data_IF_564711317335
#
_entry.id   IF_564711317335
#
_cell.length_a   1.000
_cell.length_b   1.000
_cell.length_c   1.000
_cell.angle_alpha   90.00
_cell.angle_beta   90.00
_cell.angle_gamma   90.00
#
_symmetry.space_group_name_H-M   'P 1'
#
loop_
_entity.id
_entity.type
_entity.pdbx_description
1 polymer ?
#
# COMPACT_ATOMS: atom_id res chain seq x y z
N UNK A 1 25.04 -9.86 95.90
CA UNK A 1 26.00 -10.23 95.09
C UNK A 1 25.47 -12.10 94.29
N UNK A 2 25.62 -12.83 95.32
CA UNK A 2 25.53 -14.50 94.66
C UNK A 2 24.18 -14.23 94.34
N UNK A 3 22.93 -13.86 94.02
CA UNK A 3 21.96 -13.98 93.55
C UNK A 3 21.97 -13.63 92.45
N UNK A 4 22.30 -12.06 91.96
CA UNK A 4 22.48 -11.42 90.94
C UNK A 4 23.80 -12.11 89.71
N UNK A 5 24.52 -12.45 90.24
CA UNK A 5 25.42 -13.60 89.37
C UNK A 5 24.79 -14.68 89.04
N UNK A 6 23.80 -15.52 89.73
CA UNK A 6 23.02 -16.86 89.26
C UNK A 6 22.24 -16.21 88.10
N UNK A 7 21.74 -15.11 88.07
CA UNK A 7 20.40 -14.31 87.04
C UNK A 7 21.52 -14.34 86.40
N UNK A 8 22.41 -13.65 85.98
CA UNK A 8 23.55 -13.03 84.81
C UNK A 8 23.96 -14.37 84.42
N UNK A 9 24.02 -15.47 85.06
CA UNK A 9 24.18 -16.96 84.28
C UNK A 9 22.98 -17.27 83.63
N UNK A 10 21.88 -17.14 84.51
CA UNK A 10 20.78 -18.23 83.73
C UNK A 10 20.59 -17.02 82.01
N UNK A 11 20.48 -16.01 82.58
CA UNK A 11 20.63 -15.36 81.05
C UNK A 11 21.30 -15.34 79.66
N UNK A 12 22.21 -15.69 80.09
CA UNK A 12 23.75 -15.77 78.97
C UNK A 12 23.49 -17.07 78.94
N UNK A 13 22.87 -18.17 79.60
CA UNK A 13 22.69 -19.50 79.01
C UNK A 13 21.65 -19.60 78.20
N UNK A 14 20.14 -18.75 78.55
CA UNK A 14 19.53 -18.35 77.58
C UNK A 14 19.89 -17.44 76.14
N UNK A 15 20.80 -16.38 76.40
CA UNK A 15 21.41 -15.93 75.32
C UNK A 15 21.94 -16.67 74.02
N UNK A 16 22.99 -17.69 74.76
CA UNK A 16 23.93 -18.47 74.03
C UNK A 16 22.80 -19.68 73.44
N UNK A 17 21.97 -20.21 73.84
CA UNK A 17 20.57 -21.24 73.47
C UNK A 17 20.19 -20.10 71.76
N UNK A 18 19.89 -19.19 72.22
CA UNK A 18 19.00 -17.84 70.98
C UNK A 18 19.88 -17.88 69.88
N UNK A 19 21.21 -17.52 70.60
CA UNK A 19 22.73 -17.58 69.17
C UNK A 19 23.04 -18.73 68.51
N UNK A 20 22.56 -20.11 69.74
CA UNK A 20 22.89 -21.05 68.51
C UNK A 20 21.65 -21.38 67.38
N UNK A 21 20.90 -21.00 68.09
CA UNK A 21 19.00 -21.26 67.18
C UNK A 21 19.52 -20.58 65.97
N UNK A 22 19.83 -18.89 66.38
CA UNK A 22 20.04 -18.27 65.25
C UNK A 22 21.03 -18.70 64.41
N UNK A 23 21.97 -19.62 64.36
CA UNK A 23 22.69 -19.49 63.71
C UNK A 23 22.58 -21.17 62.92
N UNK A 24 21.97 -21.87 63.71
CA UNK A 24 21.33 -23.01 62.25
C UNK A 24 20.17 -22.56 61.64
N UNK A 25 19.25 -21.71 61.58
CA UNK A 25 18.36 -20.82 60.76
C UNK A 25 19.12 -20.47 59.96
N UNK A 26 20.14 -19.17 60.35
CA UNK A 26 20.99 -18.87 59.29
C UNK A 26 21.46 -19.53 58.34
N UNK A 27 22.05 -20.35 58.69
CA UNK A 27 22.87 -21.18 57.77
C UNK A 27 21.82 -22.27 57.18
N UNK A 28 20.36 -22.63 57.48
CA UNK A 28 19.36 -23.48 56.55
C UNK A 28 18.57 -22.12 55.48
N UNK A 29 18.58 -20.62 55.71
CA UNK A 29 18.27 -19.69 55.10
C UNK A 29 19.44 -19.61 53.79
N UNK A 30 20.27 -19.85 54.12
CA UNK A 30 21.65 -19.28 53.56
C UNK A 30 21.95 -20.91 52.33
N UNK A 31 21.44 -22.10 52.49
CA UNK A 31 21.59 -23.12 51.68
C UNK A 31 20.20 -22.36 50.60
N UNK A 32 18.86 -22.40 51.38
CA UNK A 32 17.83 -22.02 50.43
C UNK A 32 18.00 -20.91 49.50
N UNK A 33 18.88 -19.60 49.95
CA UNK A 33 18.79 -18.83 48.85
C UNK A 33 20.10 -19.05 48.00
N UNK A 34 21.12 -19.75 47.66
CA UNK A 34 22.26 -20.49 47.48
C UNK A 34 21.25 -21.49 46.07
N UNK A 35 20.40 -22.28 46.72
CA UNK A 35 19.47 -22.89 45.55
C UNK A 35 18.68 -21.83 44.75
N UNK A 36 18.12 -21.12 45.04
CA UNK A 36 17.12 -20.28 44.28
C UNK A 36 18.23 -19.56 43.51
N UNK A 37 19.24 -19.18 43.60
CA UNK A 37 20.36 -18.51 42.74
C UNK A 37 20.44 -19.30 41.87
N UNK A 38 20.44 -20.53 42.07
CA UNK A 38 21.00 -21.83 40.86
C UNK A 38 19.95 -21.41 40.08
N UNK A 39 18.70 -21.87 40.44
CA UNK A 39 17.44 -22.13 39.56
C UNK A 39 17.10 -20.43 38.93
N UNK A 40 17.35 -19.64 39.43
CA UNK A 40 17.09 -17.87 38.77
C UNK A 40 18.54 -17.92 37.22
N UNK A 41 19.73 -18.19 37.94
CA UNK A 41 20.33 -18.68 37.32
C UNK A 41 20.20 -19.54 35.86
N UNK A 42 19.81 -20.63 35.97
CA UNK A 42 19.39 -21.69 34.89
C UNK A 42 17.94 -21.10 34.25
N UNK A 43 17.36 -20.53 34.58
CA UNK A 43 15.95 -19.92 34.19
C UNK A 43 16.58 -18.47 33.23
N UNK A 44 17.11 -17.77 33.54
CA UNK A 44 17.70 -16.69 32.63
C UNK A 44 18.36 -17.08 31.46
N UNK A 45 18.87 -18.04 32.03
CA UNK A 45 19.99 -18.54 30.47
C UNK A 45 19.55 -19.02 29.69
N UNK A 46 18.58 -19.82 29.98
CA UNK A 46 17.18 -20.42 29.09
C UNK A 46 16.25 -19.62 28.46
N UNK A 47 15.86 -18.02 29.13
CA UNK A 47 15.43 -17.35 28.63
C UNK A 47 16.11 -16.12 27.57
N UNK A 48 17.55 -16.37 27.88
CA UNK A 48 18.40 -15.64 27.12
C UNK A 48 18.70 -16.59 25.62
N UNK A 49 18.41 -17.71 25.49
CA UNK A 49 18.75 -18.81 24.50
C UNK A 49 17.54 -18.38 24.18
N UNK A 50 16.15 -18.12 24.35
CA UNK A 50 14.91 -18.63 23.86
C UNK A 50 14.31 -16.68 22.96
N UNK A 51 15.21 -15.76 23.72
CA UNK A 51 15.13 -14.36 23.07
C UNK A 51 15.87 -14.45 22.24
N UNK A 52 16.86 -14.80 21.77
CA UNK A 52 18.55 -15.03 20.43
C UNK A 52 17.81 -16.00 19.50
N UNK A 53 17.24 -16.80 19.73
CA UNK A 53 16.15 -17.86 18.53
C UNK A 53 15.00 -16.86 18.52
N UNK A 54 14.29 -16.22 18.99
CA UNK A 54 12.71 -15.67 19.06
C UNK A 54 13.30 -13.88 17.80
N UNK A 55 14.59 -13.71 18.17
CA UNK A 55 15.78 -12.62 17.53
C UNK A 55 15.79 -12.91 16.09
N UNK A 56 16.23 -14.24 15.93
CA UNK A 56 17.09 -14.80 14.95
C UNK A 56 15.62 -15.18 13.18
N UNK A 57 14.36 -15.64 14.47
CA UNK A 57 13.20 -15.97 13.75
C UNK A 57 12.10 -14.69 13.44
N UNK A 58 12.71 -13.89 14.17
CA UNK A 58 11.66 -12.46 13.66
C UNK A 58 12.24 -11.92 12.41
N UNK A 59 14.14 -12.11 12.48
CA UNK A 59 14.73 -11.31 11.83
C UNK A 59 14.96 -11.68 10.43
N UNK A 60 14.33 -13.54 10.17
CA UNK A 60 14.28 -14.26 9.02
C UNK A 60 13.11 -13.92 8.47
N UNK A 61 12.28 -14.44 9.71
CA UNK A 61 10.48 -13.56 8.95
C UNK A 61 10.57 -12.11 8.62
N UNK A 62 10.81 -11.09 8.85
CA UNK A 62 11.01 -9.85 8.29
C UNK A 62 11.64 -9.81 6.87
N UNK A 63 12.39 -10.18 6.42
CA UNK A 63 13.49 -10.62 5.38
C UNK A 63 12.83 -11.21 4.18
N UNK A 64 12.07 -12.90 4.76
CA UNK A 64 11.05 -12.97 4.05
C UNK A 64 10.00 -12.32 3.63
N UNK A 65 8.77 -11.67 4.81
CA UNK A 65 7.88 -10.62 4.29
C UNK A 65 8.66 -9.52 3.34
N UNK A 66 9.84 -8.86 3.06
CA UNK A 66 10.62 -7.93 2.31
C UNK A 66 10.27 -8.52 0.99
N UNK A 67 10.72 -9.96 1.16
CA UNK A 67 11.17 -10.51 -0.13
C UNK A 67 10.02 -10.66 -1.06
N UNK A 68 8.71 -11.47 -0.27
CA UNK A 68 7.43 -11.63 -0.72
C UNK A 68 6.76 -10.15 -1.06
N UNK A 69 7.26 -9.05 -0.21
CA UNK A 69 6.16 -7.87 -1.10
C UNK A 69 6.89 -7.46 -2.10
N UNK A 70 8.08 -7.17 -2.16
CA UNK A 70 8.54 -7.22 -3.60
C UNK A 70 8.11 -8.50 -5.04
N UNK A 71 7.99 -9.44 -5.00
CA UNK A 71 7.76 -10.87 -5.55
C UNK A 71 6.50 -10.40 -6.38
N UNK A 72 5.50 -10.02 -4.96
CA UNK A 72 3.90 -9.42 -5.65
C UNK A 72 3.72 -8.24 -6.04
N UNK A 73 4.38 -7.21 -5.60
CA UNK A 73 4.85 -6.31 -6.86
C UNK A 73 5.18 -6.25 -8.22
N UNK A 74 6.36 -6.80 -8.03
CA UNK A 74 6.40 -7.32 -9.70
C UNK A 74 5.76 -8.38 -10.24
N UNK A 75 5.45 -9.33 -10.05
CA UNK A 75 3.78 -9.79 -10.05
C UNK A 75 2.60 -9.18 -10.17
N UNK A 76 2.48 -7.81 -9.60
CA UNK A 76 1.24 -7.00 -10.35
C UNK A 76 1.51 -6.04 -11.25
N UNK A 77 2.89 -5.85 -11.36
CA UNK A 77 3.11 -5.19 -12.56
C UNK A 77 3.17 -5.59 -14.37
N UNK A 78 3.68 -7.12 -13.79
CA UNK A 78 3.73 -8.21 -14.71
C UNK A 78 2.43 -8.33 -15.36
N UNK A 79 1.25 -8.72 -14.79
CA UNK A 79 -0.22 -8.73 -14.93
C UNK A 79 -0.73 -7.44 -15.33
N UNK A 80 -0.68 -6.25 -14.89
CA UNK A 80 -0.74 -4.74 -16.06
C UNK A 80 -0.30 -4.46 -16.77
N UNK A 81 1.13 -5.18 -17.39
CA UNK A 81 1.76 -5.15 -18.30
C UNK A 81 0.75 -5.51 -19.10
N UNK A 82 0.76 -7.32 -19.02
CA UNK A 82 -0.01 -8.22 -19.84
C UNK A 82 -1.12 -7.38 -20.22
N UNK A 83 -2.02 -6.74 -19.16
CA UNK A 83 -3.48 -6.00 -19.47
C UNK A 83 -3.90 -5.42 -19.93
N UNK A 84 -2.68 -4.48 -20.27
CA UNK A 84 -2.40 -3.38 -21.35
C UNK A 84 -1.84 -3.83 -22.55
N UNK A 85 -1.58 -4.82 -23.03
CA UNK A 85 -0.73 -5.67 -24.30
C UNK A 85 -2.39 -5.94 -24.62
N UNK A 86 -3.40 -6.54 -23.86
CA UNK A 86 -4.44 -7.28 -24.49
C UNK A 86 -5.38 -5.97 -24.87
N UNK A 87 -5.33 -4.69 -24.60
CA UNK A 87 -5.75 -3.51 -24.63
C UNK A 87 -5.26 -2.56 -25.40
N UNK A 88 -4.29 -3.07 -25.90
CA UNK A 88 -3.58 -2.29 -26.99
C UNK A 88 -4.31 -1.80 -28.24
N UNK A 89 -4.64 -3.05 -28.79
CA UNK A 89 -5.44 -2.64 -29.89
C UNK A 89 -6.95 -1.94 -29.73
N UNK A 90 -7.21 -1.35 -28.63
CA UNK A 90 -8.65 -1.68 -28.38
C UNK A 90 -8.76 0.18 -28.41
N UNK A 91 -10.03 0.50 -28.57
CA UNK A 91 -10.97 1.78 -28.42
C UNK A 91 -11.88 1.67 -27.47
N UNK A 92 -12.18 2.69 -26.93
CA UNK A 92 -13.40 2.96 -25.88
C UNK A 92 -13.96 4.23 -26.08
N UNK A 93 -15.47 3.80 -26.57
CA UNK A 93 -16.45 4.66 -26.69
C UNK A 93 -17.36 4.79 -25.76
N UNK A 94 -17.83 6.08 -24.83
CA UNK A 94 -18.54 6.23 -23.82
C UNK A 94 -19.33 7.31 -24.08
N UNK A 95 -20.20 7.37 -23.25
CA UNK A 95 -21.18 8.41 -23.19
C UNK A 95 -22.33 8.01 -24.54
N UNK A 96 -22.68 6.97 -25.03
CA UNK A 96 -23.65 6.96 -25.85
C UNK A 96 -24.74 5.94 -25.32
N UNK A 97 -26.20 6.55 -25.27
CA UNK A 97 -27.48 5.85 -24.88
C UNK A 97 -27.58 4.16 -25.56
N UNK A 98 -28.21 3.84 -25.18
CA UNK A 98 -28.86 2.54 -24.92
C UNK A 98 -30.15 2.69 -26.43
N UNK A 99 -30.40 1.52 -27.52
CA UNK A 99 -31.15 1.65 -28.52
C UNK A 99 -31.58 0.52 -28.28
N UNK A 100 -32.93 0.04 -28.01
CA UNK A 100 -33.46 -1.19 -28.24
C UNK A 100 -33.03 -1.20 -30.19
N UNK A 101 -32.40 -2.51 -30.05
CA UNK A 101 -32.28 -3.33 -31.59
C UNK A 101 -30.87 -2.63 -31.93
N UNK A 102 -30.14 -1.75 -30.76
CA UNK A 102 -28.89 -1.24 -31.79
C UNK A 102 -27.82 -2.40 -32.67
N UNK A 103 -27.86 -1.30 -33.56
CA UNK A 103 -26.61 -2.29 -34.37
C UNK A 103 -25.60 -1.73 -34.33
N UNK A 104 -24.42 -1.95 -33.76
CA UNK A 104 -23.43 -1.48 -32.87
C UNK A 104 -22.52 -1.46 -34.32
N UNK A 105 -22.06 -2.21 -35.57
CA UNK A 105 -21.55 -1.65 -36.41
C UNK A 105 -22.14 -0.24 -36.98
N UNK A 106 -23.01 -0.43 -37.11
CA UNK A 106 -23.92 0.52 -37.95
C UNK A 106 -23.79 2.10 -36.96
N UNK A 107 -23.28 1.64 -35.72
CA UNK A 107 -23.26 2.96 -35.16
C UNK A 107 -21.43 3.34 -34.56
N UNK A 108 -21.21 2.48 -35.62
CA UNK A 108 -19.33 2.73 -35.32
C UNK A 108 -19.17 3.12 -36.83
N UNK A 109 -20.07 2.79 -37.78
CA UNK A 109 -19.58 3.25 -39.21
C UNK A 109 -20.25 4.94 -39.06
N UNK A 110 -21.29 5.00 -38.58
CA UNK A 110 -21.62 6.74 -38.46
C UNK A 110 -20.74 7.38 -37.50
N UNK A 111 -20.11 6.98 -36.49
CA UNK A 111 -18.62 7.31 -35.98
C UNK A 111 -17.79 7.33 -36.74
N UNK A 112 -17.11 6.60 -37.74
CA UNK A 112 -16.19 6.93 -38.58
C UNK A 112 -16.51 8.02 -39.89
N UNK A 113 -17.89 8.20 -40.07
CA UNK A 113 -18.14 8.66 -41.40
C UNK A 113 -18.05 10.02 -41.16
N UNK A 114 -18.45 10.59 -39.58
CA UNK A 114 -18.50 12.02 -38.89
C UNK A 114 -16.74 12.46 -38.85
N UNK A 115 -15.95 11.48 -38.52
CA UNK A 115 -14.34 11.66 -38.33
C UNK A 115 -13.59 11.34 -39.79
N UNK A 116 -14.33 11.48 -40.69
CA UNK A 116 -13.57 11.08 -42.02
C UNK A 116 -12.96 9.85 -41.93
N UNK A 117 -13.04 8.94 -41.28
CA UNK A 117 -12.18 7.41 -41.24
C UNK A 117 -13.28 6.51 -42.35
N UNK A 118 -11.99 5.82 -43.25
CA UNK A 118 -12.82 4.78 -43.98
C UNK A 118 -13.10 3.34 -42.95
N UNK A 119 -13.98 3.09 -42.70
CA UNK A 119 -14.07 1.88 -41.99
C UNK A 119 -14.56 0.53 -43.20
N UNK A 120 -13.84 -0.14 -42.96
CA UNK A 120 -14.43 -1.40 -43.15
C UNK A 120 -14.48 -2.09 -42.51
N UNK A 121 -15.11 -3.77 -42.36
CA UNK A 121 -15.79 -4.58 -41.89
C UNK A 121 -14.11 -5.43 -41.23
N UNK A 122 -13.37 -5.75 -42.22
CA UNK A 122 -11.75 -6.17 -42.19
C UNK A 122 -10.82 -5.60 -41.38
N UNK A 123 -11.31 -4.18 -41.06
CA UNK A 123 -10.17 -3.67 -39.95
C UNK A 123 -10.62 -4.28 -38.86
N UNK A 124 -11.56 -4.17 -38.57
CA UNK A 124 -12.22 -4.89 -36.86
C UNK A 124 -12.06 -6.20 -36.78
N UNK A 125 -11.50 -6.42 -35.41
CA UNK A 125 -11.50 -7.85 -34.68
C UNK A 125 -12.66 -8.38 -34.39
N UNK A 126 -12.91 -7.05 -33.66
CA UNK A 126 -14.39 -7.08 -32.40
C UNK A 126 -15.08 -5.81 -32.04
N UNK A 127 -16.27 -6.20 -31.95
CA UNK A 127 -16.61 -5.15 -31.35
C UNK A 127 -17.95 -5.37 -30.18
N UNK A 128 -18.13 -4.90 -29.45
CA UNK A 128 -18.81 -5.00 -28.34
C UNK A 128 -19.55 -4.00 -27.40
N UNK A 129 -20.60 -4.09 -26.85
CA UNK A 129 -20.75 -2.79 -25.40
C UNK A 129 -20.90 -4.11 -24.62
N UNK A 130 -20.11 -2.89 -23.75
CA UNK A 130 -19.76 -3.80 -22.11
C UNK A 130 -21.35 -3.58 -21.58
N UNK A 131 -21.37 -5.05 -20.93
CA UNK A 131 -22.34 -4.92 -19.85
C UNK A 131 -21.89 -3.76 -18.19
N UNK A 132 -23.06 -2.96 -17.90
CA UNK A 132 -22.98 -2.10 -16.79
C UNK A 132 -23.93 -2.49 -15.22
N UNK A 133 -23.84 -2.87 -14.13
CA UNK A 133 -24.88 -2.81 -13.32
C UNK A 133 -25.56 -1.78 -12.81
N UNK A 134 -25.38 -0.65 -13.13
CA UNK A 134 -25.80 0.46 -13.05
C UNK A 134 -26.41 0.85 -14.61
N UNK A 135 -27.73 0.89 -14.39
CA UNK A 135 -28.68 1.22 -15.55
C UNK A 135 -28.46 2.75 -15.67
N UNK A 136 -28.35 3.97 -14.92
CA UNK A 136 -28.43 5.08 -15.30
C UNK A 136 -27.25 5.10 -15.91
N UNK A 137 -26.15 4.50 -16.14
CA UNK A 137 -24.89 4.79 -17.14
C UNK A 137 -24.72 4.09 -18.29
N UNK A 138 -24.89 4.79 -19.28
CA UNK A 138 -24.39 4.31 -20.48
C UNK A 138 -23.37 3.55 -20.40
N UNK A 139 -23.63 2.46 -21.37
CA UNK A 139 -22.67 1.41 -21.21
C UNK A 139 -21.65 1.49 -22.14
N UNK A 140 -20.29 1.55 -22.12
CA UNK A 140 -19.15 2.32 -23.48
C UNK A 140 -19.17 0.61 -24.40
N UNK A 141 -18.96 1.38 -25.58
CA UNK A 141 -18.67 0.26 -26.53
C UNK A 141 -17.24 0.65 -26.60
N UNK A 142 -16.88 -1.47 -26.83
CA UNK A 142 -15.59 -1.65 -27.26
C UNK A 142 -15.33 -1.78 -28.49
N UNK A 143 -13.93 -1.59 -29.30
CA UNK A 143 -13.73 -1.85 -30.45
C UNK A 143 -12.21 -2.00 -30.26
N UNK A 144 -12.20 -3.42 -30.98
CA UNK A 144 -11.03 -4.44 -31.25
C UNK A 144 -10.56 -3.95 -32.96
N UNK A 145 -9.55 -3.20 -32.84
CA UNK A 145 -8.99 -3.10 -34.61
C UNK A 145 -7.98 -4.14 -34.79
N UNK A 146 -8.12 -4.72 -36.45
CA UNK A 146 -7.08 -5.70 -36.56
C UNK A 146 -5.44 -4.97 -36.30
N UNK A 147 -5.21 -3.57 -36.68
CA UNK A 147 -4.23 -3.38 -36.96
C UNK A 147 -4.11 -1.97 -35.94
N UNK A 148 -2.65 -1.78 -35.10
CA UNK A 148 -2.67 -1.02 -34.52
C UNK A 148 -2.68 0.54 -35.00
N UNK A 149 -2.44 0.77 -36.62
CA UNK A 149 -2.25 1.99 -37.37
C UNK A 149 -3.39 2.53 -37.17
N UNK A 150 -4.37 1.39 -37.47
CA UNK A 150 -6.05 2.11 -37.66
C UNK A 150 -6.99 2.25 -36.82
N UNK A 151 -6.14 2.06 -35.39
CA UNK A 151 -6.56 2.16 -34.34
C UNK A 151 -5.86 3.54 -34.42
N UNK A 152 -4.86 3.94 -34.32
CA UNK A 152 -3.97 5.19 -33.99
C UNK A 152 -4.36 6.93 -35.22
N UNK A 153 -5.13 5.96 -36.31
CA UNK A 153 -5.33 6.91 -37.16
C UNK A 153 -6.89 6.98 -36.58
N UNK A 154 -7.67 6.33 -36.30
CA UNK A 154 -8.81 6.45 -35.36
C UNK A 154 -9.18 7.27 -34.53
N UNK A 155 -8.32 7.45 -33.59
CA UNK A 155 -8.29 7.77 -32.20
C UNK A 155 -7.55 9.85 -32.76
N UNK A 156 -6.25 9.12 -33.72
CA UNK A 156 -6.08 11.00 -34.07
C UNK A 156 -7.04 11.69 -34.45
N UNK A 157 -8.07 10.95 -35.75
CA UNK A 157 -8.83 11.65 -35.88
C UNK A 157 -10.34 12.01 -35.44
N UNK A 158 -10.49 11.21 -34.75
CA UNK A 158 -11.50 11.37 -33.56
C UNK A 158 -11.28 12.54 -32.52
N UNK A 159 -10.14 12.51 -32.38
CA UNK A 159 -9.33 13.75 -31.26
C UNK A 159 -9.54 15.00 -31.94
N UNK A 160 -9.21 14.95 -33.53
CA UNK A 160 -9.28 16.18 -34.28
C UNK A 160 -11.05 16.79 -34.14
N UNK A 161 -11.71 15.63 -34.33
CA UNK A 161 -13.22 16.25 -34.90
C UNK A 161 -13.95 15.89 -33.30
N UNK A 162 -13.49 16.20 -32.44
CA UNK A 162 -13.97 15.83 -30.59
C UNK A 162 -15.46 16.55 -30.74
N UNK A 163 -15.47 17.63 -31.37
CA UNK A 163 -16.75 18.45 -31.36
C UNK A 163 -18.03 18.13 -32.09
N UNK A 164 -17.67 17.48 -33.04
CA UNK A 164 -18.26 16.98 -34.07
C UNK A 164 -19.10 15.84 -33.43
N UNK A 165 -18.77 15.20 -32.35
CA UNK A 165 -18.89 13.69 -31.93
C UNK A 165 -19.50 14.05 -31.01
N UNK A 166 -21.09 13.72 -30.97
CA UNK A 166 -22.20 14.40 -29.88
C UNK A 166 -23.80 13.69 -30.33
N UNK A 167 -24.81 13.70 -29.76
CA UNK A 167 -25.58 12.77 -29.64
C UNK A 167 -26.53 13.27 -31.14
N UNK A 168 -26.57 14.62 -30.86
CA UNK A 168 -27.58 15.07 -32.32
C UNK A 168 -27.25 14.81 -33.52
N UNK A 169 -25.83 14.43 -33.77
CA UNK A 169 -25.15 13.72 -34.81
C UNK A 169 -25.54 12.05 -35.08
N UNK A 170 -25.09 11.68 -34.22
CA UNK A 170 -24.99 10.27 -33.67
C UNK A 170 -26.95 9.13 -33.93
N UNK A 171 -27.35 10.01 -32.82
CA UNK A 171 -28.37 9.26 -32.49
C UNK A 171 -29.88 9.81 -33.58
N UNK A 172 -29.54 10.92 -34.31
CA UNK A 172 -31.07 11.24 -35.16
C UNK A 172 -32.40 11.49 -34.87
N UNK A 173 -32.56 12.36 -34.61
CA UNK A 173 -33.68 13.53 -33.77
C UNK A 173 -33.33 13.75 -32.54
N UNK A 174 -32.28 13.85 -32.27
CA UNK A 174 -32.23 14.26 -30.60
C UNK A 174 -31.77 15.43 -30.74
N UNK A 175 -32.40 15.98 -29.55
CA UNK A 175 -32.35 17.46 -29.17
C UNK A 175 -31.06 17.95 -28.79
N UNK A 176 -30.50 16.65 -28.21
CA UNK A 176 -29.40 16.61 -27.38
C UNK A 176 -28.55 16.70 -27.76
N UNK A 177 -27.39 17.82 -27.19
CA UNK A 177 -26.13 17.71 -28.00
C UNK A 177 -24.75 17.39 -26.73
N UNK A 178 -25.22 16.54 -25.97
CA UNK A 178 -24.57 15.33 -25.24
C UNK A 178 -22.93 15.26 -25.96
N UNK A 179 -21.80 15.11 -25.16
CA UNK A 179 -20.43 14.68 -26.38
C UNK A 179 -20.29 13.38 -25.67
N UNK A 180 -19.94 12.73 -27.30
CA UNK A 180 -19.37 11.46 -27.03
C UNK A 180 -17.66 11.88 -27.28
N UNK A 181 -17.37 10.54 -26.11
CA UNK A 181 -16.18 10.23 -26.06
C UNK A 181 -14.96 9.40 -26.62
N UNK A 182 -14.15 9.16 -27.14
CA UNK A 182 -13.42 8.40 -28.03
C UNK A 182 -12.22 8.29 -27.25
N UNK A 183 -11.75 7.05 -26.63
CA UNK A 183 -10.62 7.29 -25.78
C UNK A 183 -9.82 5.65 -26.30
N UNK A 184 -8.46 5.84 -25.62
CA UNK A 184 -7.63 4.66 -25.51
C UNK A 184 -8.39 3.25 -24.71
N UNK A 185 -8.77 2.08 -24.91
CA UNK A 185 -9.11 1.83 -23.78
C UNK A 185 -8.23 0.83 -22.46
N UNK A 186 -8.71 1.98 -21.34
CA UNK A 186 -7.66 2.20 -20.13
C UNK A 186 -8.06 0.50 -19.24
N UNK A 187 -7.30 -0.21 -18.76
CA UNK A 187 -7.25 -1.10 -17.59
C UNK A 187 -7.71 -0.41 -16.50
N UNK A 188 -8.23 -1.08 -15.22
CA UNK A 188 -8.21 -0.48 -13.76
C UNK A 188 -7.45 -0.03 -13.15
N UNK A 189 -6.01 -0.39 -13.60
CA UNK A 189 -4.87 -0.20 -12.63
C UNK A 189 -4.75 1.16 -13.61
N UNK A 190 -4.26 1.53 -15.00
CA UNK A 190 -4.03 2.64 -15.56
C UNK A 190 -5.38 3.35 -15.08
N UNK A 191 -6.15 3.14 -15.15
CA UNK A 191 -7.33 3.89 -15.14
C UNK A 191 -7.36 5.08 -13.74
N UNK A 192 -7.17 3.98 -12.54
CA UNK A 192 -7.16 4.81 -10.88
C UNK A 192 -5.33 5.95 -11.11
N UNK A 193 -4.38 5.24 -11.65
CA UNK A 193 -3.60 6.04 -12.00
C UNK A 193 -3.56 7.42 -12.71
N UNK A 194 -4.10 7.31 -13.66
CA UNK A 194 -4.63 8.66 -14.50
C UNK A 194 -5.72 9.76 -13.55
N UNK A 195 -6.87 8.85 -13.06
CA UNK A 195 -7.76 9.58 -12.38
C UNK A 195 -7.18 10.03 -11.11
N UNK A 196 -6.21 9.82 -10.20
CA UNK A 196 -5.14 10.30 -9.37
C UNK A 196 -4.54 11.71 -9.89
N UNK A 197 -3.70 11.21 -11.15
CA UNK A 197 -2.95 11.99 -11.78
C UNK A 197 -4.11 13.88 -12.49
N UNK A 198 -5.14 12.79 -12.47
CA UNK A 198 -6.07 14.43 -13.06
C UNK A 198 -6.82 15.14 -11.89
N UNK A 199 -6.68 14.47 -10.78
CA UNK A 199 -6.73 14.95 -8.77
C UNK A 199 -6.09 15.92 -8.71
N UNK A 200 -4.54 15.17 -8.70
CA UNK A 200 -3.21 16.28 -8.26
C UNK A 200 -3.24 17.40 -9.31
N UNK A 201 -3.69 17.35 -10.83
CA UNK A 201 -3.28 18.13 -11.78
C UNK A 201 -4.67 19.45 -11.36
N UNK A 202 -5.64 19.46 -10.60
CA UNK A 202 -6.79 20.55 -9.72
C UNK A 202 -6.28 21.08 -8.96
N UNK A 203 -5.38 20.10 -8.16
CA UNK A 203 -4.54 20.44 -6.80
C UNK A 203 -2.72 21.43 -7.54
N UNK A 204 -2.96 21.66 -8.50
CA UNK A 204 -1.82 22.56 -9.24
C UNK A 204 -0.49 22.02 -8.78
N UNK A 205 -0.34 20.13 -8.83
CA UNK A 205 0.76 19.83 -8.85
C UNK A 205 1.24 19.23 -9.84
N UNK A 206 0.88 19.15 -10.82
CA UNK A 206 0.95 18.70 -11.85
C UNK A 206 -0.04 19.53 -13.00
N UNK A 207 0.60 19.93 -14.25
CA UNK A 207 0.34 20.82 -15.61
C UNK A 207 -0.46 19.76 -16.54
N UNK A 208 0.18 18.84 -16.80
CA UNK A 208 -0.38 17.45 -17.98
C UNK A 208 -0.30 16.14 -16.86
N UNK A 209 -1.26 15.86 -17.93
CA UNK A 209 -2.04 14.03 -17.38
C UNK A 209 -2.50 13.59 -19.02
N UNK A 210 -1.89 12.69 -18.91
CA UNK A 210 -2.77 11.90 -20.29
C UNK A 210 -2.27 10.29 -20.50
N UNK A 211 -3.22 9.89 -20.72
CA UNK A 211 -2.78 8.00 -21.34
C UNK A 211 -2.42 8.20 -23.17
N UNK A 212 -2.01 7.22 -23.22
CA UNK A 212 -1.07 6.92 -24.83
C UNK A 212 -0.55 5.59 -24.44
N UNK A 213 -0.96 4.78 -25.43
CA UNK A 213 -0.30 3.54 -26.14
C UNK A 213 0.02 2.73 -24.38
N UNK A 214 -0.91 2.03 -23.86
CA UNK A 214 -1.05 1.74 -22.47
C UNK A 214 -0.63 2.25 -21.07
N UNK A 215 0.07 3.14 -21.60
CA UNK A 215 1.05 3.83 -20.46
C UNK A 215 0.44 5.31 -19.90
N UNK A 216 0.28 5.55 -18.69
CA UNK A 216 -0.34 7.49 -17.97
C UNK A 216 1.17 8.02 -17.76
N UNK A 217 1.22 9.49 -18.25
CA UNK A 217 2.03 9.87 -18.48
C UNK A 217 1.93 11.46 -17.80
N UNK A 218 2.80 11.91 -16.93
CA UNK A 218 2.59 13.01 -16.56
C UNK A 218 3.29 14.05 -16.67
N UNK A 219 3.20 15.36 -16.43
CA UNK A 219 4.78 16.71 -16.66
C UNK A 219 3.74 17.58 -15.18
N UNK A 220 4.87 18.35 -14.90
CA UNK A 220 4.73 18.42 -13.86
C UNK A 220 4.43 20.10 -14.55
N UNK A 221 5.60 20.75 -15.32
CA UNK A 221 5.20 22.05 -16.02
C UNK A 221 5.61 22.07 -17.68
N UNK A 222 5.71 22.96 -18.32
CA UNK A 222 5.64 23.13 -19.90
C UNK A 222 7.55 22.69 -20.31
N UNK A 223 8.08 22.72 -19.15
CA UNK A 223 9.61 22.73 -19.59
C UNK A 223 10.13 21.24 -19.21
N UNK A 224 9.33 20.81 -17.96
CA UNK A 224 10.06 19.46 -17.22
C UNK A 224 9.64 18.27 -18.17
N UNK A 225 10.34 17.18 -18.04
CA UNK A 225 10.21 16.11 -18.67
C UNK A 225 9.12 15.24 -17.75
N UNK A 226 8.63 14.92 -19.45
CA UNK A 226 7.32 13.38 -19.17
C UNK A 226 7.66 12.06 -18.59
N UNK A 227 7.27 11.83 -17.38
CA UNK A 227 7.64 10.79 -16.17
C UNK A 227 6.55 9.60 -16.76
N UNK A 228 6.29 8.31 -16.84
CA UNK A 228 5.80 7.58 -16.98
C UNK A 228 5.34 7.08 -15.76
N UNK A 229 4.25 6.96 -15.02
CA UNK A 229 3.52 6.49 -14.37
C UNK A 229 3.22 5.18 -13.98
N UNK A 230 3.35 4.39 -13.23
CA UNK A 230 3.48 2.84 -12.99
C UNK A 230 2.46 2.51 -11.86
N UNK A 231 3.47 3.63 -10.96
CA UNK A 231 2.66 3.44 -9.56
C UNK A 231 2.10 4.71 -8.78
N UNK A 232 1.32 4.58 -7.84
CA UNK A 232 0.97 6.05 -7.14
C UNK A 232 2.07 6.48 -6.58
N UNK A 233 2.98 5.76 -6.21
CA UNK A 233 4.18 6.50 -5.11
C UNK A 233 4.86 7.14 -6.43
N UNK A 234 4.86 6.72 -7.73
CA UNK A 234 5.27 7.39 -8.74
C UNK A 234 5.10 8.85 -8.91
N UNK A 235 4.00 9.74 -8.58
CA UNK A 235 3.62 11.30 -7.93
C UNK A 235 4.75 11.81 -7.56
N UNK A 236 5.50 10.98 -6.35
CA UNK A 236 6.02 11.36 -5.29
C UNK A 236 7.33 11.98 -5.83
N UNK A 237 7.94 11.95 -7.07
CA UNK A 237 8.96 12.25 -7.51
C UNK A 237 9.01 13.95 -8.33
N UNK A 238 7.53 13.76 -8.37
CA UNK A 238 7.24 15.57 -8.54
C UNK A 238 7.29 16.32 -7.56
N UNK A 239 7.42 16.38 -6.44
CA UNK A 239 7.29 16.79 -5.02
C UNK A 239 8.31 16.86 -4.19
N UNK A 240 9.30 16.15 -4.56
CA UNK A 240 10.91 15.57 -4.05
C UNK A 240 11.35 16.74 -4.48
N UNK A 241 11.12 17.91 -3.78
CA UNK A 241 12.12 19.58 -3.99
C UNK A 241 13.58 18.94 -3.88
N UNK A 242 14.09 19.74 -5.00
CA UNK A 242 15.65 19.76 -5.46
C UNK A 242 16.58 19.96 -4.38
N UNK A 243 17.32 18.72 -3.39
CA UNK A 243 17.46 19.18 -2.35
C UNK A 243 18.87 19.46 -2.74
N UNK A 244 19.34 19.23 -4.05
CA UNK A 244 21.00 19.27 -4.68
C UNK A 244 21.40 21.21 -4.78
N UNK A 245 20.33 22.03 -4.26
CA UNK A 245 20.51 23.07 -4.86
C UNK A 245 21.41 24.04 -3.71
N UNK A 246 21.89 23.48 -2.35
CA UNK A 246 21.87 24.02 -1.53
C UNK A 246 23.03 23.60 -0.68
N UNK A 247 23.69 22.86 -1.10
CA UNK A 247 25.44 22.31 -0.17
C UNK A 247 26.32 22.52 -1.58
N UNK A 248 26.35 23.80 -1.85
CA UNK A 248 27.76 24.69 -2.14
C UNK A 248 27.84 25.73 -1.23
N UNK A 249 28.64 25.58 0.20
CA UNK A 249 29.67 26.37 0.46
C UNK A 249 30.39 25.21 1.41
N UNK A 250 32.28 24.82 1.15
CA UNK A 250 32.48 24.10 1.67
C UNK A 250 33.68 25.63 2.31
N UNK A 251 33.27 25.32 4.12
CA UNK A 251 33.95 26.06 4.91
C UNK A 251 34.28 25.63 5.83
N UNK A 252 35.26 24.60 6.12
CA UNK A 252 36.34 24.39 6.90
C UNK A 252 36.07 24.67 8.58
N UNK A 253 36.81 23.36 9.63
CA UNK A 253 37.00 23.52 10.60
C UNK A 253 35.60 22.66 11.47
N UNK A 254 35.70 21.74 12.10
CA UNK A 254 36.90 20.85 13.28
C UNK A 254 37.08 19.60 13.27
N UNK A 255 37.49 18.81 13.43
CA UNK A 255 37.74 17.13 13.73
C UNK A 255 37.38 17.43 14.80
N UNK A 256 36.43 16.72 15.55
CA UNK A 256 36.27 15.62 16.96
C UNK A 256 36.15 14.45 16.19
N UNK A 257 37.28 13.14 16.34
CA UNK A 257 36.96 12.15 16.86
C UNK A 257 36.40 12.19 18.40
N UNK A 258 35.58 10.96 18.78
CA UNK A 258 35.42 10.59 20.42
C UNK A 258 34.62 9.55 20.15
N UNK A 259 36.25 8.27 20.47
CA UNK A 259 36.09 6.85 20.51
C UNK A 259 35.44 7.06 21.80
N UNK A 260 34.19 5.76 21.69
CA UNK A 260 33.53 5.44 22.50
C UNK A 260 33.76 5.36 24.05
N UNK A 261 33.05 5.13 25.08
CA UNK A 261 32.88 4.45 26.06
C UNK A 261 31.21 3.96 26.38
N UNK A 262 31.10 2.61 27.05
CA UNK A 262 29.82 1.90 27.79
C UNK A 262 29.37 2.83 28.98
N UNK A 263 28.23 3.14 29.90
CA UNK A 263 27.90 2.92 30.79
C UNK A 263 26.66 2.44 31.14
N UNK A 264 26.80 1.38 31.75
CA UNK A 264 25.70 0.78 31.99
C UNK A 264 25.18 1.84 33.04
N UNK A 265 23.60 2.01 32.92
CA UNK A 265 22.32 2.18 34.24
C UNK A 265 21.24 2.03 34.25
N UNK A 266 21.40 0.63 35.07
CA UNK A 266 20.26 0.39 34.95
C UNK A 266 19.31 1.51 36.15
N UNK A 267 17.95 1.51 36.34
CA UNK A 267 17.37 1.93 37.24
C UNK A 267 15.58 1.86 37.03
N UNK A 268 15.03 0.71 38.14
CA UNK A 268 13.69 0.61 37.82
C UNK A 268 12.96 1.22 39.37
N UNK A 269 12.30 1.86 38.63
CA UNK A 269 11.25 1.88 39.69
C UNK A 269 9.87 2.65 39.56
N UNK A 270 8.33 2.26 39.24
CA UNK A 270 7.32 2.62 39.54
C UNK A 270 7.01 3.80 40.23
N UNK A 271 6.15 4.91 40.01
CA UNK A 271 4.93 5.43 39.97
C UNK A 271 3.31 5.45 39.27
N UNK A 272 2.49 5.08 39.17
CA UNK A 272 1.04 5.05 39.11
C UNK A 272 0.84 6.48 38.14
N UNK A 273 -0.19 6.54 37.11
CA UNK A 273 -0.94 7.59 36.97
C UNK A 273 -1.58 7.50 35.60
N UNK A 274 -2.49 7.03 36.07
CA UNK A 274 -3.95 6.85 35.24
C UNK A 274 -4.47 8.05 34.54
N UNK A 275 -4.53 7.77 33.47
CA UNK A 275 -5.45 8.88 32.09
C UNK A 275 -6.12 8.00 31.27
N UNK A 276 -7.41 8.24 31.46
CA UNK A 276 -8.33 7.40 30.40
C UNK A 276 -8.15 7.88 28.81
N UNK A 277 -8.28 6.18 28.21
CA UNK A 277 -8.01 6.67 26.88
C UNK A 277 -9.53 6.20 26.56
N UNK A 278 -10.52 6.95 25.82
CA UNK A 278 -11.31 6.34 25.24
C UNK A 278 -11.39 5.33 24.97
N UNK A 279 -12.70 4.16 24.76
CA UNK A 279 -12.85 3.15 24.34
C UNK A 279 -13.58 3.13 22.62
N UNK A 280 -13.03 3.27 21.75
CA UNK A 280 -13.62 2.91 20.14
C UNK A 280 -13.86 1.32 19.91
N UNK A 281 -15.31 1.63 20.31
CA UNK A 281 -15.86 0.03 20.10
C UNK A 281 -15.33 -0.33 18.06
N UNK A 282 -14.40 -1.69 18.48
CA UNK A 282 -14.31 -2.07 17.38
C UNK A 282 -15.66 -3.08 16.77
N UNK A 283 -15.87 -2.49 15.44
CA UNK A 283 -16.75 -3.33 14.61
C UNK A 283 -16.63 -4.82 14.19
N UNK A 284 -16.56 -5.67 14.73
CA UNK A 284 -16.39 -6.98 14.28
C UNK A 284 -16.70 -7.25 13.09
N UNK A 285 -15.90 -7.32 12.02
CA UNK A 285 -16.05 -8.17 10.83
C UNK A 285 -16.62 -9.48 9.97
N UNK A 286 -17.99 -9.52 9.67
CA UNK A 286 -18.19 -10.43 9.81
C UNK A 286 -17.43 -11.79 8.59
N UNK A 287 -17.03 -12.40 8.93
CA UNK A 287 -16.60 -13.68 8.44
C UNK A 287 -17.61 -14.47 8.14
N UNK A 288 -17.36 -14.45 6.13
CA UNK A 288 -18.37 -15.29 5.38
C UNK A 288 -17.88 -16.59 5.87
N UNK A 289 -18.77 -17.80 5.91
CA UNK A 289 -18.47 -19.19 6.45
C UNK A 289 -17.83 -19.60 5.18
N UNK A 290 -16.40 -20.17 4.86
CA UNK A 290 -15.92 -20.74 3.63
C UNK A 290 -16.74 -22.25 3.24
N UNK A 291 -17.15 -22.63 4.51
CA UNK A 291 -18.22 -23.35 3.92
C UNK A 291 -19.64 -24.00 2.87
N UNK A 292 -19.88 -22.80 3.02
CA UNK A 292 -20.92 -22.33 2.16
C UNK A 292 -20.63 -22.12 0.63
N UNK A 293 -19.92 -22.08 -0.02
CA UNK A 293 -19.05 -21.71 -0.84
C UNK A 293 -18.27 -23.37 -1.74
N UNK A 294 -18.30 -24.35 -0.64
CA UNK A 294 -18.10 -26.10 -1.33
C UNK A 294 -19.27 -26.53 -1.26
N UNK A 295 -20.62 -26.30 -0.77
CA UNK A 295 -21.84 -27.03 -0.59
C UNK A 295 -22.89 -26.64 -1.66
N UNK A 296 -22.53 -25.99 -2.91
CA UNK A 296 -23.14 -26.20 -4.13
C UNK A 296 -22.14 -27.04 -4.98
N UNK A 297 -22.20 -28.35 -5.07
CA UNK A 297 -21.93 -29.11 -6.60
C UNK A 297 -23.20 -29.96 -6.10
#
# INVERSE_FOLDING_TARGET
>A
VLKQLEFICSELKVMKNEVSQNKTSNEATLKEIKSIKSEISTSLNIFKSDLSKLNKAYSELKENNNLLIKQVDDMKLLINELSSSIRYNKIRITNIPVKPDENIYSLINKISSIIDFQLTEEKLESYFRLKVKNTSIHPPIIISFNKISEKEIFLKKAKQKRDALNWAVILENSNETEKIFVNENMGHHSYRLFKKGKELGKENKLKFVWFRNGKVYARKDETSIPVIIRYESDYTRFFKKSLKASISNPSISSEIELSGQDSEGTDCSSHTGSLKAGKRKLKKLKTSDIHSFFSQK
#
